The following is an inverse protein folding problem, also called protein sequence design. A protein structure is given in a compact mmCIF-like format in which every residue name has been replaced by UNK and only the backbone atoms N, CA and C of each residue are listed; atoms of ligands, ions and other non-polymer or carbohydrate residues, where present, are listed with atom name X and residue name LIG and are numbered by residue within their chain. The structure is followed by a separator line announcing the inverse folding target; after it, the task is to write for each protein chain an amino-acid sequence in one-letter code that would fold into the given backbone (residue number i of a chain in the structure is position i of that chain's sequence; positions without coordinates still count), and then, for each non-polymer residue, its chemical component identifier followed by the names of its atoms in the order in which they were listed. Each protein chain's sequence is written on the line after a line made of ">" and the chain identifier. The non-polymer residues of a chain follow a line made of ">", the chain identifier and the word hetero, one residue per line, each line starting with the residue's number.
data_IF_110176299409
#
_entry.id   IF_110176299409
#
_cell.length_a   1.000
_cell.length_b   1.000
_cell.length_c   1.000
_cell.angle_alpha   90.00
_cell.angle_beta   90.00
_cell.angle_gamma   90.00
#
_symmetry.space_group_name_H-M   'P 1'
#
loop_
_entity.id
_entity.type
_entity.pdbx_description
1 polymer ?
#
# COMPACT_ATOMS: atom_id res chain seq x y z
N UNK A 1 -27.62 4.17 -5.65
CA UNK A 1 -26.09 3.99 -5.10
C UNK A 1 -25.01 4.93 -5.22
N UNK A 2 -24.74 5.25 -4.38
CA UNK A 2 -23.43 6.61 -4.53
C UNK A 2 -22.47 6.14 -5.44
N UNK A 3 -22.52 7.21 -6.40
CA UNK A 3 -20.99 7.01 -7.01
C UNK A 3 -19.79 6.67 -6.70
N UNK A 4 -19.49 6.90 -5.58
CA UNK A 4 -18.44 6.80 -4.36
C UNK A 4 -18.18 5.37 -3.71
N UNK A 5 -18.99 4.12 -4.03
CA UNK A 5 -19.39 2.78 -3.48
C UNK A 5 -17.90 2.26 -4.05
N UNK A 6 -17.56 2.04 -5.19
CA UNK A 6 -16.51 1.68 -5.96
C UNK A 6 -15.15 2.00 -5.02
N UNK A 7 -15.29 2.98 -5.05
CA UNK A 7 -13.54 3.52 -4.42
C UNK A 7 -13.78 3.49 -2.66
N UNK A 8 -14.72 3.49 -2.27
CA UNK A 8 -14.73 3.12 -0.83
C UNK A 8 -14.61 1.49 -0.30
N UNK A 9 -14.66 0.44 -1.44
CA UNK A 9 -14.58 -0.42 -1.47
C UNK A 9 -13.01 -0.90 -1.42
N UNK A 10 -12.56 -0.13 -2.67
CA UNK A 10 -11.22 -0.11 -2.85
C UNK A 10 -10.60 0.04 -1.79
N UNK A 11 -10.41 1.18 -1.04
CA UNK A 11 -9.66 1.49 -0.18
C UNK A 11 -9.60 0.56 1.19
N UNK A 12 -10.89 0.21 1.41
CA UNK A 12 -11.21 -1.44 2.38
C UNK A 12 -10.25 -2.22 2.35
N UNK A 13 -10.25 -2.40 0.72
CA UNK A 13 -9.29 -4.29 -0.04
C UNK A 13 -8.20 -3.40 -0.18
N UNK A 14 -7.21 -1.96 -0.17
CA UNK A 14 -5.92 -1.79 -0.22
C UNK A 14 -6.14 -0.34 0.80
N UNK A 15 -5.78 -0.80 1.86
CA UNK A 15 -5.62 0.02 3.17
C UNK A 15 -4.22 0.90 2.29
N UNK A 16 -3.07 0.78 2.31
CA UNK A 16 -2.34 1.19 2.43
C UNK A 16 -2.31 2.54 1.09
N UNK A 17 -3.15 2.95 0.14
CA UNK A 17 -3.32 3.55 -0.70
C UNK A 17 -3.73 4.52 -0.22
N UNK A 18 -3.71 5.31 -0.23
CA UNK A 18 -3.52 6.96 -0.21
C UNK A 18 -4.66 7.29 -1.06
N UNK A 19 -5.48 8.26 0.01
CA UNK A 19 -7.12 9.01 -0.33
C UNK A 19 -6.59 9.77 -1.76
N UNK A 20 -5.70 10.26 -1.94
CA UNK A 20 -5.13 11.00 -2.89
C UNK A 20 -4.76 10.63 -3.87
N UNK A 21 -4.21 9.37 -3.89
CA UNK A 21 -4.38 8.39 -5.29
C UNK A 21 -5.29 7.56 -5.41
N UNK A 22 -6.37 7.32 -4.70
CA UNK A 22 -7.99 7.13 -5.55
C UNK A 22 -8.70 8.20 -5.96
N UNK A 23 -8.65 8.95 -5.51
CA UNK A 23 -9.36 10.46 -5.63
C UNK A 23 -9.26 10.73 -7.52
N UNK A 24 -7.89 10.52 -8.03
CA UNK A 24 -7.89 10.80 -8.87
C UNK A 24 -8.32 9.71 -9.60
N UNK A 25 -8.83 8.75 -9.53
CA UNK A 25 -10.04 7.77 -10.51
C UNK A 25 -11.41 8.11 -10.56
N UNK A 26 -11.83 9.19 -9.57
CA UNK A 26 -13.09 9.45 -8.77
C UNK A 26 -14.00 9.98 -10.33
N UNK A 27 -13.47 10.78 -11.24
CA UNK A 27 -14.01 10.74 -12.44
C UNK A 27 -14.56 9.43 -13.39
N UNK A 28 -13.55 8.30 -13.44
CA UNK A 28 -13.10 6.95 -13.93
C UNK A 28 -14.47 6.26 -13.31
N UNK A 29 -14.39 6.25 -12.21
CA UNK A 29 -15.61 5.27 -11.55
C UNK A 29 -16.49 6.12 -11.76
N UNK A 30 -17.07 7.28 -11.73
CA UNK A 30 -17.99 8.16 -11.95
C UNK A 30 -18.35 7.53 -13.31
N UNK A 31 -17.47 7.45 -14.71
CA UNK A 31 -17.79 7.08 -15.72
C UNK A 31 -18.18 5.57 -16.00
N UNK A 32 -17.74 4.78 -15.64
CA UNK A 32 -17.60 3.53 -15.02
C UNK A 32 -19.20 3.09 -15.12
N UNK A 33 -19.33 3.55 -13.88
CA UNK A 33 -21.13 3.33 -13.29
C UNK A 33 -21.81 3.81 -14.27
N UNK A 34 -21.84 4.61 -14.87
CA UNK A 34 -22.88 5.53 -16.23
C UNK A 34 -22.50 4.70 -17.13
N UNK A 35 -21.44 3.68 -17.48
CA UNK A 35 -21.39 2.92 -18.79
C UNK A 35 -22.36 1.86 -18.53
N UNK A 36 -22.38 1.53 -20.31
CA UNK A 36 -22.28 0.15 -20.73
C UNK A 36 -22.17 -1.30 -19.37
N UNK A 37 -22.26 -2.18 -18.87
CA UNK A 37 -22.45 -3.36 -17.79
C UNK A 37 -20.79 -3.57 -17.90
N UNK A 38 -20.60 -4.16 -19.53
CA UNK A 38 -19.03 -4.52 -19.42
C UNK A 38 -18.12 -3.63 -19.88
N UNK A 39 -18.45 -2.73 -20.12
CA UNK A 39 -17.35 -0.94 -20.32
C UNK A 39 -16.77 -0.74 -18.47
N UNK A 40 -18.17 -0.71 -17.83
CA UNK A 40 -18.10 -0.31 -16.74
C UNK A 40 -17.02 -1.08 -16.06
N UNK A 41 -17.33 -2.65 -15.82
CA UNK A 41 -16.55 -3.73 -15.78
C UNK A 41 -15.37 -3.38 -15.58
N UNK A 42 -15.04 -3.89 -17.44
CA UNK A 42 -13.75 -3.38 -17.64
C UNK A 42 -12.44 -2.38 -16.98
N UNK A 43 -13.36 -1.06 -16.89
CA UNK A 43 -12.63 0.52 -16.48
C UNK A 43 -12.57 -0.14 -14.37
N UNK A 44 -13.62 -0.60 -14.10
CA UNK A 44 -13.47 -0.82 -12.60
C UNK A 44 -12.09 -1.73 -12.51
N UNK A 45 -12.13 -3.33 -12.99
CA UNK A 45 -10.71 -3.68 -13.19
C UNK A 45 -9.35 -2.98 -13.34
N UNK A 46 -9.28 -2.07 -14.15
CA UNK A 46 -7.95 -1.59 -14.43
C UNK A 46 -7.76 -0.45 -13.27
N UNK A 47 -8.58 -0.09 -12.54
CA UNK A 47 -8.99 0.86 -11.83
C UNK A 47 -7.72 -0.33 -10.72
N UNK A 48 -8.69 -1.31 -10.49
CA UNK A 48 -8.25 -2.09 -8.85
C UNK A 48 -7.07 -2.62 -9.35
N UNK A 49 -6.51 -3.40 -10.83
CA UNK A 49 -5.09 -3.47 -10.53
C UNK A 49 -3.90 -2.19 -10.29
N UNK A 50 -4.60 -0.95 -10.30
CA UNK A 50 -3.86 0.21 -10.35
C UNK A 50 -3.67 0.41 -8.52
N UNK A 51 -4.92 -0.16 -8.31
CA UNK A 51 -4.77 0.17 -6.28
C UNK A 51 -3.61 -0.73 -5.75
N UNK A 52 -3.86 -2.40 -6.45
CA UNK A 52 -2.95 -3.80 -6.24
C UNK A 52 -1.61 -3.06 -6.24
N UNK A 53 -1.10 -2.45 -7.39
CA UNK A 53 0.41 -2.13 -7.49
C UNK A 53 0.48 -0.88 -6.67
N UNK A 54 -0.24 0.03 -6.10
CA UNK A 54 0.37 0.75 -5.63
C UNK A 54 0.58 0.35 -4.07
N UNK A 55 -0.58 -0.34 -3.48
CA UNK A 55 -0.61 -1.12 -2.12
C UNK A 55 0.63 -1.94 -1.96
N UNK A 56 0.93 -2.81 -3.02
CA UNK A 56 2.19 -3.74 -3.00
C UNK A 56 3.54 -2.58 -3.19
N UNK A 57 3.53 -1.73 -3.51
CA UNK A 57 4.75 -0.65 -3.89
C UNK A 57 4.70 0.03 -2.31
N UNK A 58 4.16 0.69 -1.88
CA UNK A 58 3.82 0.88 -0.36
C UNK A 58 4.24 0.13 0.59
N UNK A 59 3.86 -1.17 0.82
CA UNK A 59 4.08 -2.27 1.58
C UNK A 59 5.44 -2.36 1.52
N UNK A 60 5.74 -2.50 0.25
CA UNK A 60 7.85 -2.78 0.06
C UNK A 60 8.44 -1.37 0.76
N UNK A 61 8.13 -0.27 0.65
CA UNK A 61 8.57 0.82 1.28
C UNK A 61 8.27 1.13 2.57
N UNK A 62 7.19 0.52 3.19
CA UNK A 62 6.94 0.42 4.37
C UNK A 62 8.00 -0.87 5.23
N UNK A 63 7.80 -1.81 4.36
CA UNK A 63 8.85 -3.16 4.46
C UNK A 63 10.59 -2.42 4.60
N UNK A 64 10.75 -2.11 3.62
CA UNK A 64 12.13 -1.39 4.00
C UNK A 64 12.51 -0.46 5.31
N UNK A 65 11.45 0.55 4.86
CA UNK A 65 12.01 1.49 6.04
C UNK A 65 11.76 1.04 7.64
N UNK A 66 10.77 0.16 7.90
CA UNK A 66 11.01 -0.87 9.02
C UNK A 66 12.38 -1.30 9.28
N UNK A 67 13.03 -2.67 8.12
CA UNK A 67 14.46 -2.82 7.96
C UNK A 67 14.99 -2.10 8.30
N UNK A 68 15.41 -0.86 8.04
CA UNK A 68 16.23 0.22 8.48
C UNK A 68 16.43 1.02 9.53
N UNK A 69 15.32 1.27 10.09
CA UNK A 69 14.95 1.67 11.56
C UNK A 69 15.32 0.46 12.67
N UNK A 70 15.39 -0.82 12.58
CA UNK A 70 15.85 -1.95 12.90
C UNK A 70 17.14 -1.97 13.18
N UNK A 71 17.71 -2.25 11.79
CA UNK A 71 19.44 -1.90 11.99
C UNK A 71 19.27 -0.52 12.99
N UNK A 72 19.16 1.08 12.58
CA UNK A 72 19.87 1.79 13.02
C UNK A 72 19.68 2.06 14.68
N UNK A 73 18.45 1.55 15.10
CA UNK A 73 18.28 1.16 16.26
C UNK A 73 19.06 0.06 17.16
N UNK A 74 19.69 -1.23 16.56
CA UNK A 74 20.23 -2.16 16.96
C UNK A 74 21.65 -1.27 17.41
N UNK A 75 22.02 -0.30 16.62
CA UNK A 75 23.49 0.29 16.68
C UNK A 75 23.23 0.59 17.54
N UNK A 76 22.38 1.73 18.00
CA UNK A 76 22.28 2.40 19.10
C UNK A 76 22.27 1.99 20.23
N UNK A 77 20.88 0.94 20.23
CA UNK A 77 21.43 -0.03 21.57
C UNK A 77 23.18 -0.60 21.81
N UNK A 78 23.45 -1.21 20.96
CA UNK A 78 25.21 -1.56 20.98
C UNK A 78 25.91 -0.18 21.61
N UNK A 79 25.79 0.73 20.73
CA UNK A 79 26.63 1.60 21.50
C UNK A 79 26.32 2.44 22.67
N UNK A 80 24.98 2.55 23.28
CA UNK A 80 24.30 3.43 24.51
C UNK A 80 24.86 2.27 25.93
N UNK A 81 24.37 1.10 25.61
CA UNK A 81 24.22 0.27 26.30
C UNK A 81 25.13 -1.02 26.65
N UNK A 82 26.28 -1.41 25.11
CA UNK A 82 26.92 -2.25 25.25
C UNK A 82 26.25 -3.29 24.88
N UNK A 83 25.03 -3.08 24.32
CA UNK A 83 24.23 -4.26 24.09
C UNK A 83 24.89 -5.38 23.08
N UNK A 84 24.82 -6.80 22.81
CA UNK A 84 25.51 -7.28 21.79
C UNK A 84 24.57 -7.84 21.54
N UNK A 85 23.82 -7.84 20.25
CA UNK A 85 22.81 -8.21 19.68
C UNK A 85 22.99 -10.04 19.18
N UNK A 86 22.06 -11.52 19.32
CA UNK A 86 22.33 -12.03 19.10
C UNK A 86 22.08 -12.05 17.46
N UNK A 87 22.77 -12.98 16.52
CA UNK A 87 23.27 -13.29 15.34
C UNK A 87 21.90 -13.17 14.57
N UNK A 88 20.77 -13.96 15.01
CA UNK A 88 19.72 -13.98 14.52
C UNK A 88 18.65 -12.85 14.49
N UNK A 89 18.73 -11.64 15.39
CA UNK A 89 18.42 -10.35 14.88
C UNK A 89 18.80 -9.81 13.99
N UNK A 90 19.97 -9.79 13.71
CA UNK A 90 20.91 -8.97 12.62
C UNK A 90 21.01 -9.40 11.35
N UNK A 91 20.27 -10.72 11.12
CA UNK A 91 20.33 -11.56 9.88
C UNK A 91 18.55 -10.94 9.49
N UNK A 92 18.70 -10.19 8.13
CA UNK A 92 17.86 -10.24 6.90
C UNK A 92 18.10 -11.29 6.10
N UNK A 93 17.25 -12.11 6.15
CA UNK A 93 16.81 -13.21 5.09
C UNK A 93 16.69 -12.46 3.78
N UNK A 94 17.55 -12.46 2.83
CA UNK A 94 17.59 -12.17 1.55
C UNK A 94 16.32 -12.62 1.08
#
# INVERSE_FOLDING_TARGET
>A
MSSREPLDELYRRYPLVPQSFGERFAPLVERAVAAEPEVGVRILQLIEASFEKEHARRADELALRRSQERQVLTLVASVLHGWDPPDWLLQHKR
#
